data_IF_089783586756
#
_entry.id   IF_089783586756
#
_cell.length_a   1.000
_cell.length_b   1.000
_cell.length_c   1.000
_cell.angle_alpha   90.00
_cell.angle_beta   90.00
_cell.angle_gamma   90.00
#
_symmetry.space_group_name_H-M   'P 1'
#
loop_
_entity.id
_entity.type
_entity.pdbx_description
1 polymer ?
#
# COMPACT_ATOMS: atom_id res chain seq x y z
N UNK A 1 -3.30 10.50 -24.88
CA UNK A 1 -2.88 9.66 -23.39
C UNK A 1 -3.67 9.92 -22.12
N UNK A 2 -4.73 9.89 -21.21
CA UNK A 2 -5.08 9.96 -20.36
C UNK A 2 -4.60 9.63 -18.76
N UNK A 3 -4.74 10.46 -17.88
CA UNK A 3 -3.89 10.34 -16.57
C UNK A 3 -5.04 9.31 -15.71
N UNK A 4 -4.72 8.39 -15.28
CA UNK A 4 -5.70 7.32 -14.19
C UNK A 4 -4.72 7.57 -13.25
N UNK A 5 -5.36 6.74 -12.06
CA UNK A 5 -5.14 6.88 -10.70
C UNK A 5 -5.20 5.02 -10.33
N UNK A 6 -4.71 4.20 -9.68
CA UNK A 6 -5.16 2.80 -9.41
C UNK A 6 -4.86 2.72 -8.45
N UNK A 7 -5.87 2.60 -7.66
CA UNK A 7 -5.49 2.15 -5.73
C UNK A 7 -6.01 0.44 -5.84
N UNK A 8 -4.96 0.18 -5.06
CA UNK A 8 -5.13 -1.47 -4.46
C UNK A 8 -4.70 -2.17 -3.32
N UNK A 9 -5.47 -2.52 -3.03
CA UNK A 9 -5.70 -3.17 -1.91
C UNK A 9 -5.05 -4.61 -1.75
N UNK A 10 -3.41 -5.18 -1.18
CA UNK A 10 -3.10 -5.90 -1.13
C UNK A 10 -3.15 -7.35 0.18
N UNK A 11 -3.44 -8.20 0.10
CA UNK A 11 -3.28 -9.08 1.24
C UNK A 11 -1.95 -8.63 2.00
N UNK A 12 -2.21 -8.46 3.20
CA UNK A 12 -1.75 -8.35 4.34
C UNK A 12 -0.51 -9.40 4.75
N UNK A 13 -1.41 -10.86 4.84
CA UNK A 13 -0.58 -11.66 4.96
C UNK A 13 0.48 -12.55 3.83
N UNK A 14 0.56 -11.57 2.89
CA UNK A 14 1.48 -11.83 1.58
C UNK A 14 2.92 -11.43 2.60
N UNK A 15 4.06 -12.53 2.04
CA UNK A 15 5.27 -11.91 2.40
C UNK A 15 5.75 -10.61 1.55
N UNK A 16 6.75 -9.68 1.68
CA UNK A 16 6.56 -8.20 1.50
C UNK A 16 7.44 -8.47 0.02
N UNK A 17 8.32 -9.70 -0.75
CA UNK A 17 8.63 -10.21 -1.71
C UNK A 17 7.49 -10.11 -2.64
N UNK A 18 6.44 -10.59 -2.16
CA UNK A 18 5.01 -11.15 -3.24
C UNK A 18 4.10 -9.81 -2.92
N UNK A 19 4.05 -8.95 -2.13
CA UNK A 19 3.67 -7.57 -2.79
C UNK A 19 4.05 -6.82 -3.28
N UNK A 20 5.57 -6.66 -3.27
CA UNK A 20 6.87 -5.96 -4.38
C UNK A 20 6.03 -6.70 -5.94
N UNK A 21 6.88 -7.73 -5.66
CA UNK A 21 6.26 -8.66 -7.20
C UNK A 21 4.90 -7.89 -7.44
N UNK A 22 3.95 -8.28 -6.88
CA UNK A 22 2.82 -7.65 -7.00
C UNK A 22 2.24 -6.20 -7.85
N UNK A 23 3.01 -5.33 -7.21
CA UNK A 23 3.32 -3.80 -7.70
C UNK A 23 4.03 -3.70 -8.81
N UNK A 24 5.24 -4.73 -8.92
CA UNK A 24 5.74 -4.34 -10.01
C UNK A 24 5.22 -5.10 -11.74
N UNK A 25 4.48 -6.57 -11.56
CA UNK A 25 3.26 -6.87 -12.31
C UNK A 25 2.35 -5.38 -12.68
N UNK A 26 2.14 -4.61 -11.70
CA UNK A 26 0.91 -3.81 -11.90
C UNK A 26 2.10 -2.32 -13.04
N UNK A 27 3.28 -2.36 -12.72
CA UNK A 27 4.32 -1.22 -13.47
C UNK A 27 4.39 -1.61 -14.52
N UNK A 28 4.70 -3.32 -14.61
CA UNK A 28 5.21 -3.97 -16.16
C UNK A 28 3.64 -3.84 -16.65
N UNK A 29 2.61 -4.36 -16.56
CA UNK A 29 1.42 -3.58 -17.56
C UNK A 29 1.11 -2.25 -18.28
N UNK A 30 1.81 -1.28 -16.94
CA UNK A 30 1.19 -0.24 -17.44
C UNK A 30 2.42 0.15 -18.16
N UNK A 31 3.60 0.20 -18.46
CA UNK A 31 4.85 0.37 -18.97
C UNK A 31 4.68 -0.02 -20.34
N UNK A 32 3.68 -1.28 -20.59
CA UNK A 32 3.74 -1.70 -22.05
C UNK A 32 2.94 -0.88 -22.79
N UNK A 33 1.96 -0.27 -22.75
CA UNK A 33 1.31 0.84 -23.30
C UNK A 33 0.78 2.48 -22.48
N UNK A 34 1.62 2.75 -21.42
CA UNK A 34 1.60 3.61 -20.88
C UNK A 34 2.67 4.09 -19.94
N UNK A 35 2.60 5.28 -19.59
CA UNK A 35 3.90 5.69 -18.13
C UNK A 35 3.21 5.56 -17.08
N UNK A 36 4.27 5.07 -16.35
CA UNK A 36 3.74 5.04 -14.67
C UNK A 36 4.13 6.25 -14.25
N UNK A 37 3.62 6.74 -13.70
CA UNK A 37 3.76 8.20 -12.56
C UNK A 37 4.28 8.34 -11.49
N UNK A 38 3.64 8.55 -10.34
CA UNK A 38 3.68 8.37 -9.17
C UNK A 38 3.37 7.25 -8.41
N UNK A 39 3.89 6.76 -7.61
CA UNK A 39 3.96 5.40 -6.55
C UNK A 39 4.20 5.48 -5.46
N UNK A 40 2.30 5.19 -4.85
CA UNK A 40 2.25 5.77 -3.03
C UNK A 40 2.19 4.85 -2.76
N UNK A 41 2.91 4.07 -1.55
CA UNK A 41 2.22 3.46 -1.09
C UNK A 41 2.13 3.56 0.40
N UNK A 42 0.96 3.43 0.54
CA UNK A 42 0.31 3.81 2.21
C UNK A 42 0.36 2.69 3.06
N UNK A 43 0.86 1.34 3.32
CA UNK A 43 1.66 0.18 4.05
C UNK A 43 0.27 0.20 4.19
N UNK A 44 0.42 -0.62 5.61
CA UNK A 44 -0.70 -1.38 6.32
C UNK A 44 -1.80 -0.66 7.09
N UNK A 45 -3.15 -0.71 6.74
CA UNK A 45 -4.10 0.40 7.13
C UNK A 45 -5.21 -1.09 7.69
N UNK A 46 -6.13 -0.23 8.72
CA UNK A 46 -7.32 -1.29 8.98
C UNK A 46 -8.44 -0.63 7.96
N UNK A 47 -8.92 -1.84 7.70
CA UNK A 47 -10.13 -1.93 7.04
C UNK A 47 -11.17 -1.37 7.82
N UNK A 48 -12.65 -0.86 6.74
CA UNK A 48 -13.46 0.01 7.71
C UNK A 48 -14.34 -1.56 7.81
N UNK A 49 -14.36 -2.50 7.08
CA UNK A 49 -15.15 -3.53 7.30
C UNK A 49 -14.33 -4.73 6.63
N UNK A 50 -14.67 -6.26 7.26
CA UNK A 50 -13.69 -7.43 6.80
C UNK A 50 -14.06 -7.77 5.13
N UNK A 51 -12.84 -7.82 4.61
CA UNK A 51 -12.86 -8.16 2.96
C UNK A 51 -11.68 -9.31 3.19
N UNK A 52 -12.86 -10.93 2.68
CA UNK A 52 -12.28 -11.94 2.87
C UNK A 52 -11.20 -12.59 4.40
N UNK A 53 -12.37 -12.09 5.35
CA UNK A 53 -11.83 -12.37 6.86
C UNK A 53 -11.02 -11.87 7.22
N UNK A 54 -10.40 -10.39 6.88
CA UNK A 54 -9.12 -9.90 7.01
C UNK A 54 -9.88 -8.25 7.45
N UNK A 55 -9.01 -7.81 8.63
CA UNK A 55 -9.57 -6.86 9.23
C UNK A 55 -8.73 -5.85 8.46
N UNK A 56 -7.52 -6.06 7.71
CA UNK A 56 -6.37 -5.03 7.26
C UNK A 56 -6.39 -5.62 6.11
N UNK A 57 -5.48 -4.41 5.73
CA UNK A 57 -5.40 -4.41 4.19
C UNK A 57 -3.72 -3.68 3.54
N UNK A 58 -3.11 -4.20 2.91
CA UNK A 58 -1.86 -3.07 2.20
C UNK A 58 -2.10 -2.49 0.84
N UNK A 59 -2.20 -1.02 1.25
CA UNK A 59 -2.74 -0.26 0.37
C UNK A 59 -1.52 0.69 -0.53
N UNK A 60 -1.82 0.37 -1.66
CA UNK A 60 -1.19 1.60 -2.58
C UNK A 60 -2.11 1.75 -3.65
N UNK A 61 -1.21 2.91 -4.26
CA UNK A 61 -2.06 4.23 -5.18
C UNK A 61 -0.35 4.47 -6.13
N UNK A 62 -1.03 4.08 -7.35
CA UNK A 62 -0.16 3.92 -8.46
C UNK A 62 -1.05 5.21 -9.61
N UNK A 63 -0.53 6.41 -9.69
CA UNK A 63 -0.77 7.04 -11.15
C UNK A 63 0.09 7.05 -11.91
N UNK A 64 -0.67 6.80 -13.37
CA UNK A 64 -0.16 6.68 -14.74
C UNK A 64 -1.15 7.29 -15.69
N UNK A 65 -0.41 7.09 -16.87
CA UNK A 65 -0.82 7.71 -18.47
C UNK A 65 -0.90 6.78 -18.87
N UNK A 66 -1.73 6.60 -19.67
CA UNK A 66 -2.25 5.44 -20.59
C UNK A 66 -3.14 5.25 -21.68
N UNK A 67 -3.26 4.62 -22.32
CA UNK A 67 -4.29 4.45 -23.35
C UNK A 67 -6.07 3.77 -23.22
N UNK A 68 -7.01 4.66 -23.29
CA UNK A 68 -8.29 3.66 -22.80
C UNK A 68 -8.68 2.34 -22.47
N UNK A 69 -7.49 1.42 -23.21
CA UNK A 69 -8.06 -0.05 -23.51
C UNK A 69 -6.95 -0.53 -22.08
N UNK A 70 -5.81 -0.18 -21.88
CA UNK A 70 -5.19 -0.54 -20.50
C UNK A 70 -5.68 -0.64 -19.31
N UNK A 71 -6.37 0.12 -19.34
CA UNK A 71 -7.20 -0.29 -17.70
C UNK A 71 -7.99 -1.29 -17.56
N UNK A 72 -8.79 -1.65 -18.55
CA UNK A 72 -9.22 -2.95 -19.15
C UNK A 72 -8.43 -4.32 -18.68
N UNK A 73 -7.27 -4.02 -19.16
CA UNK A 73 -6.15 -5.22 -19.47
C UNK A 73 -5.67 -5.40 -18.29
N UNK A 74 -5.16 -4.03 -17.01
CA UNK A 74 -4.92 -4.05 -15.92
C UNK A 74 -6.19 -4.66 -14.88
N UNK A 75 -7.21 -4.36 -15.10
CA UNK A 75 -8.16 -4.60 -13.76
C UNK A 75 -8.47 -6.58 -14.49
N UNK A 76 -8.12 -6.70 -15.55
CA UNK A 76 -8.22 -8.24 -16.18
C UNK A 76 -7.38 -9.13 -14.97
N UNK A 77 -5.84 -8.49 -15.59
CA UNK A 77 -5.21 -9.20 -14.64
C UNK A 77 -4.63 -8.91 -13.11
N UNK A 78 -5.47 -8.03 -12.30
CA UNK A 78 -5.38 -7.78 -10.99
C UNK A 78 -6.90 -8.66 -10.06
N UNK A 79 -7.86 -8.83 -11.49
CA UNK A 79 -8.72 -9.65 -10.47
C UNK A 79 -8.15 -11.65 -10.98
N UNK A 80 -6.99 -12.05 -12.02
CA UNK A 80 -6.86 -12.83 -11.94
C UNK A 80 -6.20 -13.00 -10.70
N UNK A 81 -5.22 -12.10 -10.48
CA UNK A 81 -4.04 -12.32 -9.16
C UNK A 81 -4.99 -12.58 -7.89
N UNK A 82 -4.69 -13.64 -7.20
CA UNK A 82 -5.43 -13.77 -5.73
C UNK A 82 -4.22 -12.62 -4.75
N UNK A 83 -3.29 -12.52 -4.83
CA UNK A 83 -2.81 -11.39 -4.17
C UNK A 83 -3.44 -10.05 -3.77
N UNK A 84 -4.80 -9.57 -4.95
CA UNK A 84 -4.98 -8.05 -4.67
C UNK A 84 -6.34 -8.26 -4.07
N UNK A 85 -6.79 -8.31 -2.94
CA UNK A 85 -8.45 -7.70 -2.37
C UNK A 85 -9.09 -7.57 -3.33
N UNK A 86 -9.06 -6.27 -3.12
CA UNK A 86 -9.85 -5.07 -4.39
C UNK A 86 -8.81 -4.02 -4.58
N UNK A 87 -9.34 -3.37 -5.68
CA UNK A 87 -8.81 -2.65 -6.53
C UNK A 87 -9.96 -2.02 -7.65
N UNK A 88 -9.29 -0.47 -7.54
CA UNK A 88 -9.97 0.31 -8.46
C UNK A 88 -9.48 1.04 -9.15
N UNK A 89 -9.78 1.83 -10.42
CA UNK A 89 -9.11 2.10 -11.44
C UNK A 89 -10.15 3.80 -11.55
N UNK A 90 -9.83 5.20 -11.47
CA UNK A 90 -10.17 6.10 -12.07
C UNK A 90 -9.27 6.90 -12.58
N UNK A 91 -10.73 7.54 -13.79
CA UNK A 91 -10.22 8.65 -14.51
C UNK A 91 -10.08 10.23 -14.32
N UNK A 92 -8.60 10.48 -13.63
CA UNK A 92 -8.45 11.44 -13.25
C UNK A 92 -8.46 12.96 -14.32
N UNK A 93 -8.89 12.57 -15.41
CA UNK A 93 -9.93 14.39 -16.11
C UNK A 93 -11.00 14.69 -15.94
N UNK A 94 -11.65 13.16 -15.64
CA UNK A 94 -13.42 13.25 -15.53
C UNK A 94 -13.27 13.85 -14.15
N UNK A 95 -12.65 13.66 -13.07
CA UNK A 95 -12.79 14.61 -11.84
C UNK A 95 -12.49 15.85 -12.11
N UNK A 96 -11.21 16.11 -12.47
CA UNK A 96 -10.58 17.49 -12.50
C UNK A 96 -12.12 18.29 -13.83
N UNK A 97 -13.10 18.00 -14.42
CA UNK A 97 -13.87 18.24 -15.04
C UNK A 97 -15.32 18.99 -14.05
N UNK A 98 -15.68 17.51 -13.29
CA UNK A 98 -16.45 17.87 -11.98
C UNK A 98 -15.92 18.36 -10.75
N UNK A 99 -15.28 18.56 -10.39
CA UNK A 99 -14.50 18.91 -9.22
C UNK A 99 -15.33 20.59 -8.77
N UNK A 100 -15.86 21.15 -8.07
CA UNK A 100 -15.98 21.78 -7.83
C UNK A 100 -14.70 22.73 -7.25
N UNK A 101 -14.63 23.59 -7.82
CA UNK A 101 -13.12 23.89 -7.48
C UNK A 101 -12.34 24.75 -6.54
N UNK A 102 -12.49 23.90 -5.60
CA UNK A 102 -11.48 23.60 -4.26
C UNK A 102 -10.09 23.68 -4.43
N UNK A 103 -9.65 24.69 -4.06
CA UNK A 103 -8.03 24.70 -4.05
C UNK A 103 -7.20 23.63 -3.38
N UNK A 104 -6.81 23.37 -4.19
CA UNK A 104 -5.20 22.36 -3.84
C UNK A 104 -4.79 22.68 -2.70
N UNK A 105 -5.37 22.44 -1.31
CA UNK A 105 -4.86 22.53 -0.46
C UNK A 105 -3.59 21.16 -0.98
N UNK A 106 -2.41 21.39 -1.29
CA UNK A 106 -1.22 20.51 -0.62
C UNK A 106 -1.09 20.30 0.51
N UNK A 107 -1.69 19.65 1.15
CA UNK A 107 -1.05 19.33 2.58
C UNK A 107 0.11 18.28 2.49
N UNK A 108 0.42 19.22 2.30
CA UNK A 108 1.90 18.52 2.60
C UNK A 108 1.71 18.74 3.76
N UNK A 109 1.35 17.27 4.46
CA UNK A 109 1.49 16.80 5.89
C UNK A 109 2.71 16.05 5.57
N UNK A 110 3.35 16.37 6.28
CA UNK A 110 4.89 16.41 6.95
C UNK A 110 4.49 14.85 7.67
N UNK A 111 4.35 13.81 7.41
CA UNK A 111 4.52 12.47 7.87
C UNK A 111 5.01 12.85 9.26
N UNK A 112 4.52 12.77 10.38
CA UNK A 112 5.15 13.06 11.88
C UNK A 112 5.97 11.70 11.87
N UNK A 113 7.29 12.07 11.79
CA UNK A 113 8.67 11.35 12.26
C UNK A 113 8.35 11.13 13.50
N UNK A 114 6.92 9.85 13.32
CA UNK A 114 7.48 9.10 14.58
C UNK A 114 8.26 8.37 15.25
N UNK A 115 9.13 9.65 16.02
CA UNK A 115 9.82 8.96 17.10
C UNK A 115 9.67 7.47 17.76
N UNK A 116 10.05 6.89 17.38
CA UNK A 116 9.58 5.93 18.32
C UNK A 116 10.11 5.93 19.36
N UNK A 117 9.55 6.05 20.99
CA UNK A 117 9.94 6.26 21.85
C UNK A 117 10.94 4.82 22.06
N UNK A 118 12.42 5.46 22.42
CA UNK A 118 13.17 4.59 22.76
C UNK A 118 12.72 4.06 24.00
N UNK A 119 11.90 2.68 24.24
CA UNK A 119 12.03 2.45 25.53
C UNK A 119 13.14 1.56 25.70
N UNK A 120 14.03 2.26 26.60
CA UNK A 120 14.96 1.82 27.07
C UNK A 120 14.18 0.09 28.41
N UNK A 121 14.94 -0.75 27.27
CA UNK A 121 14.14 -1.61 28.23
C UNK A 121 15.52 -2.22 29.29
N UNK A 122 15.07 -1.90 30.83
CA UNK A 122 16.41 -2.00 31.24
C UNK A 122 16.30 -3.90 31.68
N UNK A 123 17.54 -4.08 30.72
CA UNK A 123 18.01 -5.30 31.54
C UNK A 123 18.59 -5.78 32.87
N UNK A 124 17.42 -5.92 33.35
CA UNK A 124 17.89 -6.41 34.74
C UNK A 124 17.82 -7.49 35.15
N UNK A 125 18.64 -8.70 34.58
CA UNK A 125 18.14 -9.67 34.76
C UNK A 125 19.21 -9.68 36.43
N UNK A 126 18.68 -10.30 37.28
CA UNK A 126 18.79 -10.64 39.07
C UNK A 126 19.82 -12.04 38.77
N UNK A 127 21.54 -11.81 39.16
CA UNK A 127 21.77 -12.77 39.32
C UNK A 127 21.24 -13.73 40.09
N UNK A 128 21.55 -15.33 39.17
CA UNK A 128 21.25 -16.59 39.90
C UNK A 128 22.26 -16.68 41.39
N UNK A 129 21.44 -16.24 42.50
CA UNK A 129 22.90 -16.39 43.78
C UNK A 129 22.38 -18.19 43.69
N UNK A 130 23.66 -18.31 44.07
CA UNK A 130 24.07 -19.67 44.62
C UNK A 130 23.19 -20.50 45.35
N UNK A 131 22.75 -21.88 45.46
CA UNK A 131 22.70 -22.64 46.41
C UNK A 131 24.02 -23.06 46.57
N UNK A 132 24.89 -22.97 48.24
CA UNK A 132 25.45 -23.69 48.57
C UNK A 132 25.44 -24.83 48.77
N UNK A 133 26.16 -25.82 48.51
CA UNK A 133 26.72 -27.34 48.79
C UNK A 133 26.96 -27.12 50.42
N UNK A 134 26.32 -28.06 51.27
CA UNK A 134 27.16 -28.65 52.05
C UNK A 134 26.31 -29.90 52.69
N UNK A 135 27.38 -31.20 52.76
CA UNK A 135 27.54 -32.16 52.80
C UNK A 135 26.45 -33.71 52.66
#
# INVERSE_FOLDING_TARGET
MINYETLFILDPALEDEKKEAAIQMVKDVISTEGEVGEVDVWGLKKLAYPIQKKNEGYYVVIEFQANPELPKELDRRMRISDAFMRHIIVNKEEELKNAPKAAPKAAKEEAPKAEAPKEEAPAEAPAAEEAPVEE
#
